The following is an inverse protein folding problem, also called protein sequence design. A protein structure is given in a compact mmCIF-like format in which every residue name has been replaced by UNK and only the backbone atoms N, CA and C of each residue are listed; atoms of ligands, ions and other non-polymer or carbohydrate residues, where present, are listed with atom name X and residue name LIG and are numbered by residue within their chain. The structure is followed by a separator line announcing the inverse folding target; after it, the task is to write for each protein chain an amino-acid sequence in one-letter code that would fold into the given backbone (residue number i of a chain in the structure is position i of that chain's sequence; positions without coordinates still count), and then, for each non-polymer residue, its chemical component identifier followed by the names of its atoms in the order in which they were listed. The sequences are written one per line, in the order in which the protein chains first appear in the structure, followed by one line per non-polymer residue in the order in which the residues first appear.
data_IF_024232789862
#
_entry.id   IF_024232789862
#
_cell.length_a   1.000
_cell.length_b   1.000
_cell.length_c   1.000
_cell.angle_alpha   90.00
_cell.angle_beta   90.00
_cell.angle_gamma   90.00
#
_symmetry.space_group_name_H-M   'P 1'
#
loop_
_entity.id
_entity.type
_entity.pdbx_description
1 polymer ?
#
# COMPACT_ATOMS: atom_id res chain seq x y z
N UNK A 1 63.51 -17.18 43.46
CA UNK A 1 63.02 -16.94 41.79
C UNK A 1 61.63 -17.24 41.89
N UNK A 2 60.69 -16.18 41.75
CA UNK A 2 59.36 -17.09 41.43
C UNK A 2 59.45 -16.94 39.67
N UNK A 3 59.16 -17.97 38.97
CA UNK A 3 58.56 -18.32 38.24
C UNK A 3 57.58 -17.97 38.12
N UNK A 4 57.60 -16.65 36.58
CA UNK A 4 56.29 -16.08 36.07
C UNK A 4 55.34 -16.94 35.63
N UNK A 5 54.52 -17.59 35.73
CA UNK A 5 53.62 -17.94 34.48
C UNK A 5 53.33 -17.12 33.59
N UNK A 6 53.91 -16.80 32.30
CA UNK A 6 53.52 -16.29 31.29
C UNK A 6 52.01 -16.49 31.02
N UNK A 7 51.38 -16.03 31.12
CA UNK A 7 50.12 -15.60 30.86
C UNK A 7 49.98 -15.85 29.53
N UNK A 8 49.13 -17.31 28.77
CA UNK A 8 48.71 -17.51 27.40
C UNK A 8 48.42 -15.85 26.81
N UNK A 9 49.81 -15.44 26.34
CA UNK A 9 49.20 -13.71 25.39
C UNK A 9 48.69 -14.80 24.29
N UNK A 10 47.45 -14.51 24.21
CA UNK A 10 46.45 -14.98 22.52
C UNK A 10 46.29 -13.31 22.01
N UNK A 11 47.48 -13.66 21.33
CA UNK A 11 46.95 -11.61 20.73
C UNK A 11 45.66 -12.06 19.65
N UNK A 12 44.59 -11.23 20.32
CA UNK A 12 43.36 -11.25 19.11
C UNK A 12 43.68 -10.24 18.25
N UNK A 13 43.38 -10.46 16.87
CA UNK A 13 43.42 -9.23 15.86
C UNK A 13 41.96 -8.89 15.58
N UNK A 14 41.31 -8.05 15.29
CA UNK A 14 40.28 -7.64 14.47
C UNK A 14 40.48 -6.92 13.70
N UNK A 15 40.13 -7.36 12.61
CA UNK A 15 40.07 -6.92 10.88
C UNK A 15 38.10 -6.54 10.76
N UNK A 16 37.94 -5.30 10.42
CA UNK A 16 36.83 -4.80 10.13
C UNK A 16 36.65 -4.29 8.55
N UNK A 17 36.09 -5.50 7.25
CA UNK A 17 35.69 -5.05 5.99
C UNK A 17 34.51 -4.81 5.85
N UNK A 18 34.22 -3.46 5.13
CA UNK A 18 33.01 -3.60 4.85
C UNK A 18 32.69 -3.98 2.91
N UNK A 19 31.43 -4.69 2.99
CA UNK A 19 31.45 -5.71 1.58
C UNK A 19 30.02 -4.56 1.14
N UNK A 20 29.85 -5.31 -0.88
CA UNK A 20 28.72 -3.95 -0.73
C UNK A 20 27.61 -5.10 0.01
N UNK A 21 26.27 -3.84 -0.81
CA UNK A 21 25.16 -4.17 -0.04
C UNK A 21 25.34 -3.89 1.29
N UNK A 22 25.96 -2.97 2.10
CA UNK A 22 26.30 -2.77 3.58
C UNK A 22 26.22 -3.78 4.46
N UNK A 23 26.56 -4.88 4.47
CA UNK A 23 27.47 -5.88 4.83
C UNK A 23 28.78 -5.63 5.94
N UNK A 24 28.85 -6.03 7.03
CA UNK A 24 29.99 -6.16 7.43
C UNK A 24 30.50 -7.48 7.69
N UNK A 25 32.07 -7.71 7.23
CA UNK A 25 32.97 -8.96 7.85
C UNK A 25 33.82 -8.19 8.85
N UNK A 26 33.41 -8.94 10.09
CA UNK A 26 34.39 -8.86 11.03
C UNK A 26 35.18 -10.06 10.98
N UNK A 27 36.62 -10.41 10.95
CA UNK A 27 37.48 -11.14 10.95
C UNK A 27 38.12 -11.02 12.28
N UNK A 28 38.11 -11.91 13.18
CA UNK A 28 39.22 -12.49 14.64
C UNK A 28 39.85 -13.40 14.33
N UNK A 29 41.04 -13.26 14.54
CA UNK A 29 42.17 -13.69 14.45
C UNK A 29 42.90 -14.28 16.09
N UNK A 30 42.74 -15.28 16.15
CA UNK A 30 43.40 -15.86 17.45
C UNK A 30 44.29 -16.19 17.26
N UNK A 31 45.86 -16.03 17.58
CA UNK A 31 47.02 -16.24 17.97
C UNK A 31 47.41 -16.71 18.74
N UNK A 32 47.34 -18.18 19.13
CA UNK A 32 48.20 -19.05 20.18
C UNK A 32 49.54 -19.19 19.89
N UNK A 33 50.73 -18.99 20.93
CA UNK A 33 51.69 -19.87 21.02
C UNK A 33 52.05 -20.65 21.77
N UNK A 34 52.64 -21.68 21.69
CA UNK A 34 52.84 -23.23 22.23
C UNK A 34 54.48 -23.25 22.59
N UNK A 35 54.81 -22.73 23.69
CA UNK A 35 56.29 -22.80 24.16
C UNK A 35 56.58 -24.77 24.80
N UNK A 36 57.24 -24.99 24.49
CA UNK A 36 57.99 -26.63 24.57
C UNK A 36 57.52 -26.21 25.81
N UNK A 37 57.43 -27.37 26.76
CA UNK A 37 57.74 -27.49 28.44
C UNK A 37 58.10 -28.97 27.91
N UNK A 38 59.50 -28.81 28.66
CA UNK A 38 60.25 -29.69 29.75
C UNK A 38 59.63 -30.18 30.58
N UNK A 39 58.98 -31.02 30.95
CA UNK A 39 58.64 -31.79 32.22
C UNK A 39 59.50 -32.75 32.68
N UNK A 40 60.42 -33.05 33.48
CA UNK A 40 60.77 -34.12 33.76
C UNK A 40 60.01 -35.04 35.04
N UNK A 41 59.23 -36.11 33.74
CA UNK A 41 58.70 -37.17 34.73
C UNK A 41 57.41 -38.27 34.11
N UNK A 42 58.07 -39.08 33.86
CA UNK A 42 57.36 -40.14 33.15
C UNK A 42 55.86 -39.83 32.21
N UNK A 43 56.09 -41.05 30.85
CA UNK A 43 55.13 -40.88 29.98
C UNK A 43 53.85 -40.85 30.49
N UNK A 44 53.35 -39.79 29.42
CA UNK A 44 51.46 -40.13 29.22
C UNK A 44 51.72 -40.08 27.54
N UNK A 45 50.89 -40.80 26.71
CA UNK A 45 50.47 -40.87 25.58
C UNK A 45 49.75 -40.02 24.90
N UNK A 46 49.99 -38.87 23.76
CA UNK A 46 49.04 -38.50 22.92
C UNK A 46 48.67 -37.16 23.38
N UNK A 47 49.16 -36.15 22.73
CA UNK A 47 48.89 -35.63 21.53
C UNK A 47 50.33 -34.61 21.59
N UNK A 48 50.26 -34.61 20.23
CA UNK A 48 51.96 -34.01 19.21
C UNK A 48 50.90 -33.08 19.68
N UNK A 49 51.43 -31.58 20.41
CA UNK A 49 51.37 -30.23 20.71
C UNK A 49 52.19 -29.84 19.73
N UNK A 50 51.94 -29.40 18.20
CA UNK A 50 52.99 -28.74 17.34
C UNK A 50 52.93 -27.55 18.31
N UNK A 51 54.77 -27.74 18.81
CA UNK A 51 55.27 -26.13 18.76
C UNK A 51 54.98 -25.19 17.97
N UNK A 52 54.57 -24.09 17.93
CA UNK A 52 54.28 -23.89 17.09
C UNK A 52 53.54 -21.92 17.47
N UNK A 53 53.11 -21.19 16.30
CA UNK A 53 52.48 -20.33 16.72
C UNK A 53 50.97 -20.58 15.79
N UNK A 54 50.02 -20.48 16.14
CA UNK A 54 48.56 -21.21 15.88
C UNK A 54 47.82 -19.95 15.21
N UNK A 55 47.23 -20.07 14.32
CA UNK A 55 46.27 -18.44 14.06
C UNK A 55 44.67 -19.32 13.40
N UNK A 56 44.20 -18.99 14.44
CA UNK A 56 42.28 -19.45 13.88
C UNK A 56 41.92 -17.77 13.53
N UNK A 57 41.48 -18.12 12.53
CA UNK A 57 40.86 -16.86 11.54
C UNK A 57 39.09 -17.15 11.91
N UNK A 58 37.83 -16.49 12.72
CA UNK A 58 36.94 -16.83 12.79
C UNK A 58 36.46 -15.52 11.94
N UNK A 59 35.25 -15.82 11.28
CA UNK A 59 34.53 -14.71 10.40
C UNK A 59 32.80 -14.50 11.01
N UNK A 60 32.60 -13.45 10.99
CA UNK A 60 31.03 -13.19 11.17
C UNK A 60 30.21 -12.04 10.43
N UNK A 61 29.62 -12.13 9.54
CA UNK A 61 28.93 -11.40 9.27
C UNK A 61 27.63 -10.63 9.84
N UNK A 62 27.87 -9.06 9.78
CA UNK A 62 26.97 -8.61 9.36
C UNK A 62 26.07 -7.59 8.85
N UNK A 63 24.74 -7.35 9.07
CA UNK A 63 24.08 -5.87 8.33
C UNK A 63 23.43 -4.89 9.76
N UNK A 64 23.89 -4.02 9.57
CA UNK A 64 23.20 -3.09 10.89
C UNK A 64 24.09 -3.63 11.86
N UNK A 65 23.06 -3.77 12.91
CA UNK A 65 23.68 -4.26 14.54
C UNK A 65 23.08 -6.20 14.52
N UNK A 66 22.80 -6.74 13.20
CA UNK A 66 22.90 -7.86 13.15
C UNK A 66 23.56 -8.77 13.05
N UNK A 67 24.04 -10.68 13.23
CA UNK A 67 24.98 -11.23 12.53
C UNK A 67 23.83 -12.10 12.34
N UNK A 68 24.84 -12.24 10.66
CA UNK A 68 23.68 -12.66 9.87
C UNK A 68 24.43 -14.48 10.18
N UNK A 69 25.69 -14.69 10.49
CA UNK A 69 26.25 -16.06 10.36
C UNK A 69 28.18 -15.75 10.15
N UNK A 70 28.77 -16.94 10.43
CA UNK A 70 30.12 -17.20 10.20
C UNK A 70 30.42 -17.27 8.33
N UNK A 71 29.54 -17.53 7.81
CA UNK A 71 30.27 -17.82 6.25
C UNK A 71 29.09 -16.85 5.04
N UNK A 72 29.55 -16.26 3.73
CA UNK A 72 28.39 -15.88 2.74
C UNK A 72 27.31 -16.10 2.72
N UNK A 73 27.77 -17.59 2.46
CA UNK A 73 26.19 -18.54 2.51
C UNK A 73 25.18 -18.23 3.60
N UNK A 74 25.40 -18.58 4.70
CA UNK A 74 24.85 -18.45 5.56
C UNK A 74 24.30 -16.90 5.82
N UNK A 75 25.18 -15.84 5.45
CA UNK A 75 24.49 -14.64 5.53
C UNK A 75 24.13 -14.42 4.92
N UNK A 76 23.71 -14.51 3.38
CA UNK A 76 22.77 -14.25 2.16
C UNK A 76 21.76 -14.97 2.94
N UNK A 77 21.67 -16.33 2.80
CA UNK A 77 20.31 -17.12 3.64
C UNK A 77 19.45 -16.24 4.47
N UNK A 78 20.13 -16.02 5.67
CA UNK A 78 19.66 -15.12 6.78
C UNK A 78 19.07 -13.80 6.03
N UNK A 79 20.00 -13.09 5.59
CA UNK A 79 19.10 -11.73 5.27
C UNK A 79 18.15 -11.96 4.46
N UNK A 80 17.92 -13.12 3.27
CA UNK A 80 16.89 -13.33 2.55
C UNK A 80 15.77 -13.44 3.42
N UNK A 81 15.71 -14.50 4.17
CA UNK A 81 14.93 -14.88 5.34
C UNK A 81 14.35 -13.60 6.67
N UNK A 82 14.66 -13.04 6.75
CA UNK A 82 14.36 -11.52 7.14
C UNK A 82 13.89 -11.33 6.03
N UNK A 83 14.15 -10.50 4.71
CA UNK A 83 13.74 -9.90 3.80
C UNK A 83 12.22 -10.49 3.38
N UNK A 84 11.88 -11.68 3.44
CA UNK A 84 10.61 -12.56 4.00
C UNK A 84 10.13 -11.77 4.83
N UNK A 85 9.98 -12.06 6.13
CA UNK A 85 9.65 -11.57 7.46
C UNK A 85 9.06 -10.29 7.36
N UNK A 86 9.97 -8.91 6.53
CA UNK A 86 9.85 -7.92 6.61
C UNK A 86 8.65 -7.79 5.05
N UNK A 87 8.90 -7.98 4.03
CA UNK A 87 7.62 -8.40 3.36
C UNK A 87 6.01 -9.02 4.15
N UNK A 88 6.17 -9.53 4.96
CA UNK A 88 4.94 -10.27 5.88
C UNK A 88 4.78 -8.90 6.44
N UNK A 89 4.99 -8.15 6.94
CA UNK A 89 5.18 -7.08 7.91
C UNK A 89 4.60 -5.89 6.70
N UNK A 90 4.55 -5.85 5.25
CA UNK A 90 4.06 -4.90 4.44
C UNK A 90 5.44 -3.59 4.96
N UNK A 91 6.24 -4.03 5.13
CA UNK A 91 7.86 -2.95 4.85
C UNK A 91 8.48 -3.49 3.25
N UNK A 92 7.92 -3.29 2.61
CA UNK A 92 8.54 -3.82 1.79
C UNK A 92 10.26 -3.21 0.86
N UNK A 93 9.83 -1.94 1.73
CA UNK A 93 11.12 -0.46 1.55
C UNK A 93 12.67 -1.59 2.20
N UNK A 94 12.40 -1.70 3.57
CA UNK A 94 13.49 -2.32 4.25
C UNK A 94 13.38 -3.90 3.77
N UNK A 95 12.81 -4.35 3.20
CA UNK A 95 12.78 -5.66 2.55
C UNK A 95 13.59 -5.56 1.40
N UNK A 96 13.29 -5.03 0.76
CA UNK A 96 14.25 -4.96 -0.77
C UNK A 96 15.94 -4.59 -0.21
N UNK A 97 15.99 -4.05 0.76
CA UNK A 97 17.40 -3.70 1.14
C UNK A 97 18.11 -4.92 1.64
N UNK A 98 17.37 -5.77 2.26
CA UNK A 98 18.08 -7.13 3.03
C UNK A 98 17.78 -7.98 1.85
N UNK A 99 17.56 -8.51 0.63
CA UNK A 99 17.66 -8.96 -0.26
C UNK A 99 18.95 -8.43 -1.24
N UNK A 100 18.73 -6.99 -1.13
CA UNK A 100 19.83 -6.50 -1.72
C UNK A 100 21.02 -6.88 -1.07
N UNK A 101 21.36 -6.88 0.33
CA UNK A 101 22.26 -7.45 0.97
C UNK A 101 22.66 -8.98 0.61
N UNK A 102 21.64 -9.73 1.03
CA UNK A 102 21.61 -11.26 -0.04
C UNK A 102 22.33 -11.07 -1.19
N UNK A 103 21.87 -10.57 -1.65
CA UNK A 103 22.44 -10.66 -3.75
C UNK A 103 23.68 -10.47 -3.66
N UNK A 104 23.99 -8.85 -3.25
CA UNK A 104 25.27 -8.65 -3.05
C UNK A 104 26.61 -9.47 -2.17
N UNK A 105 26.10 -10.09 -0.94
CA UNK A 105 27.00 -11.03 -0.12
C UNK A 105 27.60 -12.13 -0.96
N UNK A 106 26.30 -12.82 -1.93
CA UNK A 106 26.58 -14.11 -2.57
C UNK A 106 27.45 -13.41 -3.69
N UNK A 107 28.63 -13.86 -3.37
CA UNK A 107 29.73 -14.04 -4.44
C UNK A 107 29.15 -14.89 -5.74
N UNK A 108 29.50 -14.62 -7.08
CA UNK A 108 29.00 -15.16 -8.15
C UNK A 108 29.37 -16.18 -8.78
N UNK A 109 28.18 -17.43 -8.76
CA UNK A 109 28.00 -19.01 -9.12
C UNK A 109 27.01 -19.68 -7.87
N UNK A 110 26.45 -18.32 -6.95
CA UNK A 110 25.63 -19.46 -6.27
C UNK A 110 24.39 -20.07 -7.15
N UNK A 111 24.00 -21.22 -6.77
CA UNK A 111 22.35 -21.36 -7.48
C UNK A 111 21.23 -20.69 -7.28
N UNK A 112 21.25 -19.74 -6.44
CA UNK A 112 19.70 -19.00 -6.38
C UNK A 112 20.51 -17.43 -6.73
N UNK A 113 21.27 -16.95 -7.25
CA UNK A 113 21.65 -15.46 -7.40
C UNK A 113 20.74 -14.96 -8.77
N UNK A 114 19.90 -15.43 -9.09
CA UNK A 114 18.42 -14.86 -9.91
C UNK A 114 17.78 -14.87 -9.06
N UNK A 115 17.59 -15.77 -7.84
CA UNK A 115 16.35 -15.97 -7.39
C UNK A 115 16.32 -14.48 -6.11
N UNK A 116 17.66 -14.25 -6.09
CA UNK A 116 18.03 -12.86 -4.93
C UNK A 116 17.42 -11.73 -5.79
N UNK A 117 18.08 -11.68 -6.76
CA UNK A 117 18.01 -10.55 -7.69
C UNK A 117 16.43 -10.27 -8.10
N UNK A 118 15.82 -11.72 -8.10
CA UNK A 118 14.09 -11.76 -8.28
C UNK A 118 13.47 -10.65 -7.20
N UNK A 119 13.68 -11.35 -5.90
CA UNK A 119 13.38 -10.46 -4.56
C UNK A 119 13.52 -9.53 -4.40
N UNK A 120 14.69 -8.71 -4.84
CA UNK A 120 14.92 -7.19 -4.86
C UNK A 120 14.30 -6.79 -5.51
N UNK A 121 13.58 -7.41 -6.99
CA UNK A 121 13.42 -6.05 -7.98
C UNK A 121 11.78 -6.52 -7.65
N UNK A 122 11.30 -7.82 -7.38
CA UNK A 122 10.32 -8.01 -6.67
C UNK A 122 9.18 -6.87 -5.17
N UNK A 123 10.60 -7.25 -4.46
CA UNK A 123 10.17 -6.02 -3.41
C UNK A 123 10.64 -4.60 -3.65
N UNK A 124 11.42 -3.70 -4.05
CA UNK A 124 11.32 -3.10 -5.10
C UNK A 124 9.43 -2.44 -5.37
N UNK A 125 9.58 -3.69 -6.32
CA UNK A 125 7.52 -2.96 -7.01
C UNK A 125 6.73 -3.37 -6.03
N UNK A 126 6.98 -3.80 -5.26
CA UNK A 126 5.82 -3.91 -4.06
C UNK A 126 5.92 -2.73 -3.30
N UNK A 127 6.96 -2.22 -3.06
CA UNK A 127 7.26 -0.86 -2.14
C UNK A 127 6.96 0.12 -2.96
N UNK A 128 6.97 0.59 -4.43
CA UNK A 128 5.94 1.85 -5.41
C UNK A 128 4.53 0.89 -5.05
N UNK A 129 4.26 -0.27 -5.11
CA UNK A 129 2.60 -0.45 -4.93
C UNK A 129 2.25 0.12 -4.10
N UNK A 130 2.98 -0.19 -2.34
CA UNK A 130 2.39 -0.25 -1.43
C UNK A 130 2.52 1.56 -1.42
N UNK A 131 3.44 2.62 -1.49
CA UNK A 131 3.36 4.18 -1.98
C UNK A 131 2.19 4.35 -2.35
N UNK A 132 1.90 3.73 -3.72
CA UNK A 132 0.24 4.05 -4.67
C UNK A 132 -0.68 3.82 -3.53
N UNK A 133 -0.77 2.62 -2.93
CA UNK A 133 -2.09 2.30 -2.19
C UNK A 133 -1.93 3.49 -1.14
N UNK A 134 -0.76 3.92 -0.20
CA UNK A 134 -1.14 4.84 0.67
C UNK A 134 -1.59 5.93 0.04
N UNK A 135 -1.60 6.15 -0.79
CA UNK A 135 -2.29 7.48 -1.79
C UNK A 135 -3.49 7.22 -2.23
N UNK A 136 -4.06 6.18 -2.19
CA UNK A 136 -5.44 5.79 -2.31
C UNK A 136 -5.63 5.76 -4.11
N UNK A 137 -4.29 5.31 -4.55
CA UNK A 137 -4.24 4.54 -6.22
C UNK A 137 -4.68 3.18 -6.23
N UNK A 138 -5.67 2.72 -5.91
CA UNK A 138 -5.75 1.55 -5.35
C UNK A 138 -5.43 0.53 -6.84
N UNK A 139 -6.10 0.94 -8.00
CA UNK A 139 -5.67 0.21 -9.32
C UNK A 139 -4.58 0.11 -9.65
N UNK A 140 -3.65 1.36 -9.65
CA UNK A 140 -1.85 1.48 -10.10
C UNK A 140 -1.27 0.63 -8.93
N UNK A 141 -1.74 0.70 -7.61
CA UNK A 141 -1.31 -0.18 -6.98
C UNK A 141 -1.50 -1.82 -7.04
N UNK A 142 -2.60 -1.90 -7.25
CA UNK A 142 -2.72 -3.24 -7.80
C UNK A 142 -2.10 -3.83 -9.06
N UNK A 143 -2.31 -2.98 -9.74
CA UNK A 143 -1.19 -3.74 -10.87
C UNK A 143 0.29 -3.95 -10.47
N UNK A 144 1.09 -2.56 -9.71
CA UNK A 144 2.64 -2.79 -9.25
C UNK A 144 2.72 -4.19 -8.57
N UNK A 145 1.80 -4.75 -7.59
CA UNK A 145 1.73 -6.12 -6.80
C UNK A 145 1.51 -7.49 -8.02
N UNK A 146 0.75 -6.50 -9.14
CA UNK A 146 0.83 -8.16 -9.71
C UNK A 146 1.96 -8.17 -10.57
N UNK A 147 2.60 -6.84 -11.39
CA UNK A 147 4.12 -6.89 -11.23
C UNK A 147 4.76 -7.85 -10.52
N UNK A 148 5.13 -7.37 -9.16
CA UNK A 148 5.89 -7.69 -8.33
C UNK A 148 5.68 -9.42 -7.87
N UNK A 149 4.52 -9.89 -7.75
CA UNK A 149 3.62 -11.29 -8.34
C UNK A 149 4.29 -11.84 -9.39
N UNK A 150 4.61 -11.20 -10.69
CA UNK A 150 4.71 -12.05 -11.81
C UNK A 150 6.31 -12.28 -11.39
N UNK A 151 7.09 -11.08 -11.22
CA UNK A 151 8.47 -11.49 -10.72
C UNK A 151 8.81 -12.10 -9.67
N UNK A 152 7.82 -12.85 -8.56
CA UNK A 152 8.75 -13.51 -7.61
C UNK A 152 7.95 -15.15 -7.35
N UNK A 153 7.90 -15.10 -9.17
CA UNK A 153 7.01 -17.02 -9.19
C UNK A 153 8.07 -17.96 -9.19
N UNK A 154 9.04 -17.73 -8.77
CA UNK A 154 10.22 -19.07 -8.12
C UNK A 154 10.35 -18.96 -6.35
N UNK A 155 9.92 -17.73 -5.51
CA UNK A 155 10.09 -17.57 -4.44
C UNK A 155 9.43 -18.03 -3.32
N UNK A 156 9.31 -18.24 -2.24
CA UNK A 156 8.41 -17.92 -0.79
C UNK A 156 7.50 -16.63 -0.90
N UNK A 157 7.79 -15.83 -1.32
CA UNK A 157 7.34 -14.39 -1.69
C UNK A 157 6.09 -14.75 -1.83
N UNK A 158 5.49 -15.12 -3.19
CA UNK A 158 4.10 -15.76 -3.79
C UNK A 158 3.21 -15.34 -3.16
N UNK A 159 2.84 -15.53 -2.14
CA UNK A 159 1.65 -15.76 -1.29
C UNK A 159 1.80 -14.27 -0.39
N UNK A 160 2.56 -13.75 0.08
CA UNK A 160 2.42 -12.36 0.33
C UNK A 160 2.14 -11.34 -0.41
N UNK A 161 2.61 -11.49 -1.99
CA UNK A 161 2.62 -10.95 -2.98
C UNK A 161 0.77 -10.69 -3.63
N UNK A 162 0.57 -11.89 -3.32
CA UNK A 162 -0.93 -12.47 -3.86
C UNK A 162 -1.94 -11.83 -2.81
N UNK A 163 -1.52 -12.06 -1.86
CA UNK A 163 -2.48 -11.62 -0.63
C UNK A 163 -2.33 -9.71 -0.99
N UNK A 164 -1.15 -9.34 -0.77
CA UNK A 164 -0.93 -7.73 -1.12
C UNK A 164 -2.09 -7.45 -2.78
N UNK A 165 -1.96 -7.81 -3.61
CA UNK A 165 -2.96 -8.28 -4.73
C UNK A 165 -3.94 -7.73 -4.56
N UNK A 166 -4.48 -8.84 -4.02
CA UNK A 166 -5.89 -9.25 -3.70
C UNK A 166 -6.57 -7.65 -2.55
N UNK A 167 -5.76 -8.03 -1.82
CA UNK A 167 -6.20 -6.77 -1.00
C UNK A 167 -6.53 -5.49 -1.59
N UNK A 168 -5.36 -4.96 -2.61
CA UNK A 168 -5.77 -3.86 -3.15
C UNK A 168 -6.75 -3.64 -4.36
N UNK A 169 -6.48 -4.89 -4.71
CA UNK A 169 -8.19 -5.08 -6.09
C UNK A 169 -9.54 -5.00 -5.34
N UNK A 170 -9.50 -5.69 -3.87
CA UNK A 170 -10.93 -5.28 -3.25
C UNK A 170 -10.71 -3.95 -3.05
N UNK A 171 -9.97 -3.42 -2.69
CA UNK A 171 -9.83 -1.80 -2.30
C UNK A 171 -10.17 -0.92 -3.33
N UNK A 172 -9.50 -1.43 -4.68
CA UNK A 172 -9.99 -0.34 -6.02
C UNK A 172 -11.33 -0.85 -6.15
N UNK A 173 -12.08 -2.23 -5.91
CA UNK A 173 -13.63 -2.52 -6.29
C UNK A 173 -14.37 -1.72 -5.62
N UNK A 174 -13.90 -1.10 -4.44
CA UNK A 174 -14.82 -0.64 -3.56
C UNK A 174 -14.85 0.65 -3.85
N UNK A 175 -13.92 1.69 -4.01
CA UNK A 175 -14.26 2.32 -4.63
C UNK A 175 -14.66 2.77 -5.74
N UNK A 176 -14.40 1.75 -6.90
CA UNK A 176 -15.22 2.06 -7.98
C UNK A 176 -16.99 2.10 -7.61
N UNK A 177 -17.13 0.93 -7.01
CA UNK A 177 -18.79 1.09 -6.48
C UNK A 177 -18.95 2.13 -5.33
N UNK A 178 -18.18 2.71 -4.91
CA UNK A 178 -18.38 4.05 -4.21
C UNK A 178 -18.94 5.14 -5.19
N UNK A 179 -18.15 5.08 -6.60
CA UNK A 179 -18.06 6.44 -7.20
C UNK A 179 -19.31 5.80 -8.04
N UNK A 180 -19.81 4.72 -8.86
CA UNK A 180 -20.91 4.43 -9.12
C UNK A 180 -22.42 4.89 -8.15
N UNK A 181 -22.12 4.16 -7.17
CA UNK A 181 -23.49 4.81 -6.02
C UNK A 181 -24.04 6.19 -6.28
N UNK A 182 -22.13 6.99 -5.74
CA UNK A 182 -22.58 8.07 -5.57
C UNK A 182 -23.46 8.87 -6.93
N UNK A 183 -22.68 8.82 -8.53
CA UNK A 183 -23.32 9.25 -9.53
C UNK A 183 -24.53 8.18 -9.63
N UNK A 184 -24.51 7.64 -9.66
CA UNK A 184 -26.49 7.22 -9.08
C UNK A 184 -27.31 7.84 -8.68
N UNK A 185 -27.19 7.75 -7.33
CA UNK A 185 -27.68 9.34 -6.35
C UNK A 185 -27.84 10.37 -6.92
N UNK A 186 -26.49 11.30 -7.26
CA UNK A 186 -26.52 12.29 -7.94
C UNK A 186 -27.80 12.48 -9.00
N UNK A 187 -28.06 11.82 -10.30
CA UNK A 187 -28.62 11.70 -11.37
C UNK A 187 -30.11 11.53 -10.59
N UNK A 188 -30.46 10.45 -9.86
CA UNK A 188 -31.89 10.12 -9.30
C UNK A 188 -32.09 11.65 -8.56
N UNK A 189 -31.44 12.56 -7.63
CA UNK A 189 -31.87 13.88 -7.35
C UNK A 189 -31.72 14.70 -8.63
N UNK A 190 -31.10 14.55 -9.64
CA UNK A 190 -31.15 15.66 -10.27
C UNK A 190 -32.57 15.52 -11.25
N UNK A 191 -32.95 13.85 -11.56
CA UNK A 191 -34.35 13.94 -12.12
C UNK A 191 -35.09 14.06 -11.84
N UNK A 192 -35.79 13.84 -10.37
CA UNK A 192 -36.52 14.16 -8.89
C UNK A 192 -37.03 16.04 -9.31
N UNK A 193 -35.52 16.36 -8.90
CA UNK A 193 -35.92 18.07 -8.73
C UNK A 193 -36.40 18.47 -10.27
N UNK A 194 -35.74 18.51 -11.31
CA UNK A 194 -36.77 18.23 -12.28
C UNK A 194 -37.87 17.97 -13.01
N UNK A 195 -38.53 16.93 -12.13
CA UNK A 195 -39.67 16.38 -12.63
C UNK A 195 -40.88 17.10 -11.46
N UNK A 196 -40.22 17.67 -10.32
CA UNK A 196 -41.08 18.52 -9.07
C UNK A 196 -41.46 20.17 -10.00
N UNK A 197 -40.15 20.73 -10.33
CA UNK A 197 -40.16 22.06 -10.89
C UNK A 197 -41.14 21.79 -11.73
N UNK A 198 -41.36 20.89 -13.45
CA UNK A 198 -42.18 20.78 -14.05
C UNK A 198 -43.62 20.84 -13.68
N UNK A 199 -43.54 19.77 -12.83
CA UNK A 199 -45.41 19.72 -12.09
C UNK A 199 -45.65 20.74 -11.27
N UNK A 200 -44.65 21.71 -10.64
CA UNK A 200 -45.04 23.04 -9.97
C UNK A 200 -45.21 24.04 -10.96
N UNK A 201 -44.49 24.11 -12.27
CA UNK A 201 -44.80 24.84 -13.42
C UNK A 201 -46.39 24.64 -14.06
N UNK A 202 -46.92 23.27 -14.41
CA UNK A 202 -47.67 22.78 -14.76
C UNK A 202 -49.13 23.16 -14.07
N UNK A 203 -49.14 23.21 -12.52
CA UNK A 203 -50.02 23.48 -11.66
C UNK A 203 -50.18 24.91 -11.82
N UNK A 204 -48.88 25.72 -11.55
CA UNK A 204 -49.27 27.19 -11.31
C UNK A 204 -49.94 27.41 -12.43
N UNK A 205 -49.47 27.44 -14.07
CA UNK A 205 -50.33 27.84 -15.23
C UNK A 205 -52.00 27.54 -15.03
N UNK A 206 -52.35 26.33 -14.83
CA UNK A 206 -53.78 25.78 -14.83
C UNK A 206 -54.65 26.47 -13.78
N UNK A 207 -53.76 26.72 -12.66
CA UNK A 207 -54.38 27.81 -11.63
C UNK A 207 -54.65 28.74 -12.04
N UNK A 208 -53.94 29.53 -12.84
CA UNK A 208 -53.55 31.13 -12.95
C UNK A 208 -54.84 31.01 -14.27
N UNK A 209 -54.83 30.08 -15.62
CA UNK A 209 -55.97 29.53 -15.98
C UNK A 209 -57.32 30.09 -15.93
N UNK A 210 -57.21 29.26 -14.59
CA UNK A 210 -58.83 28.62 -14.24
C UNK A 210 -59.30 30.01 -13.72
N UNK A 211 -57.75 31.27 -12.90
CA UNK A 211 -58.88 32.09 -12.26
C UNK A 211 -59.00 33.27 -13.70
N UNK A 212 -58.09 33.35 -14.37
CA UNK A 212 -58.29 34.30 -15.45
C UNK A 212 -59.73 33.87 -16.36
N UNK A 213 -60.15 32.61 -16.38
CA UNK A 213 -60.98 31.77 -16.83
C UNK A 213 -62.44 32.58 -16.35
N UNK A 214 -62.21 32.12 -14.59
CA UNK A 214 -63.48 32.72 -13.54
C UNK A 214 -63.88 34.16 -13.76
N UNK A 215 -62.67 34.84 -13.50
CA UNK A 215 -62.46 36.18 -13.94
C UNK A 215 -63.73 37.11 -15.05
N UNK A 216 -63.12 36.37 -16.12
CA UNK A 216 -63.65 37.01 -17.53
C UNK A 216 -65.11 36.44 -17.16
N UNK A 217 -65.56 35.51 -17.14
CA UNK A 217 -66.72 34.61 -16.80
C UNK A 217 -67.59 35.42 -15.93
N UNK A 218 -67.50 36.09 -14.68
CA UNK A 218 -67.92 37.01 -13.92
C UNK A 218 -68.10 38.37 -15.06
N UNK A 219 -67.13 39.06 -15.16
CA UNK A 219 -67.01 39.91 -16.16
C UNK A 219 -68.01 40.23 -17.10
N UNK A 220 -68.63 38.95 -17.73
CA UNK A 220 -69.80 38.77 -18.67
C UNK A 220 -71.03 38.57 -17.97
N UNK A 221 -70.64 38.37 -17.60
CA UNK A 221 -72.15 38.12 -16.37
C UNK A 221 -72.72 39.05 -15.80
N UNK A 222 -71.90 40.04 -15.94
CA UNK A 222 -72.18 41.58 -14.55
C UNK A 222 -72.35 42.12 -16.22
N UNK A 223 -71.82 42.58 -17.25
CA UNK A 223 -72.06 43.50 -18.07
C UNK A 223 -73.06 42.71 -18.74
N UNK A 224 -73.60 41.38 -18.97
CA UNK A 224 -75.25 41.27 -19.71
C UNK A 224 -76.29 40.99 -19.00
N UNK A 225 -75.75 41.35 -17.56
CA UNK A 225 -77.37 41.37 -16.61
C UNK A 225 -77.43 43.32 -16.86
N UNK A 226 -76.20 44.06 -16.90
CA UNK A 226 -76.62 45.36 -16.96
C UNK A 226 -77.39 45.74 -18.31
N UNK A 227 -76.83 44.88 -18.99
CA UNK A 227 -77.29 45.17 -20.24
C UNK A 227 -79.15 45.06 -20.71
N UNK A 228 -79.19 43.99 -19.97
CA UNK A 228 -80.34 43.30 -19.57
C UNK A 228 -81.63 44.75 -19.21
N UNK A 229 -81.44 44.66 -18.00
CA UNK A 229 -81.61 45.60 -17.25
C UNK A 229 -81.81 47.07 -17.92
N UNK A 230 -80.73 47.90 -18.58
CA UNK A 230 -81.15 48.67 -19.11
C UNK A 230 -81.91 48.79 -20.36
N UNK A 231 -82.01 47.68 -21.06
CA UNK A 231 -83.10 47.67 -22.39
C UNK A 231 -84.48 47.35 -21.84
N UNK A 232 -84.71 46.69 -21.03
CA UNK A 232 -85.64 46.68 -19.76
C UNK A 232 -86.38 47.29 -19.31
N UNK A 233 -85.82 49.28 -18.95
CA UNK A 233 -85.97 49.48 -18.30
C UNK A 233 -86.49 51.07 -19.29
N UNK A 234 -85.44 50.89 -20.59
CA UNK A 234 -85.71 51.41 -21.63
C UNK A 234 -87.37 51.11 -22.30
N UNK A 235 -87.59 49.86 -22.70
CA UNK A 235 -88.61 49.26 -22.96
C UNK A 235 -89.78 49.39 -22.34
N UNK A 236 -89.68 50.03 -20.79
CA UNK A 236 -90.88 50.29 -19.95
C UNK A 236 -91.12 51.72 -20.46
N UNK A 237 -90.35 52.81 -20.08
CA UNK A 237 -90.13 54.11 -20.59
C UNK A 237 -90.85 54.50 -21.78
N UNK A 238 -90.31 53.74 -23.19
CA UNK A 238 -91.29 53.86 -24.26
C UNK A 238 -92.48 53.14 -24.42
N UNK A 239 -93.12 52.12 -23.50
CA UNK A 239 -94.39 51.74 -23.03
C UNK A 239 -95.25 52.98 -22.50
N UNK A 240 -94.90 53.48 -21.40
CA UNK A 240 -94.85 54.51 -20.50
C UNK A 240 -95.59 55.51 -21.63
N UNK A 241 -94.59 55.99 -22.10
CA UNK A 241 -94.50 57.55 -23.17
C UNK A 241 -96.05 56.94 -23.98
N UNK A 242 -95.51 56.10 -24.90
CA UNK A 242 -96.94 55.34 -26.07
C UNK A 242 -98.25 55.73 -25.10
N UNK A 243 -98.53 55.29 -23.97
CA UNK A 243 -99.76 55.19 -23.32
C UNK A 243 -100.15 56.78 -22.80
N UNK A 244 -99.33 57.57 -22.64
CA UNK A 244 -99.35 58.84 -22.40
C UNK A 244 -99.91 60.00 -23.62
#
# INVERSE_FOLDING_TARGET
MPLLARDWAAETETRTESLPGGVIKKTYIRTTSTTPRVIFGIFTVGITEVIGTHSVEIYEYYYGNTNLGATKNAAADTANTKGVKLCEQKNFKEAGNWFNAAYLTCSHGYKDEKTFSDSVAAAKIAAEGQELHDRSKFREAAAKFQEAYNKSNVSELYAIFSTCRNAANAAAEREAKAQREAAERALREAAEKAQRQVAERAQREAAERAQRQAAEKAQRQVAERAQREAAERAQRQATERALR
#
